data_IF_453280964377
#
_entry.id   IF_453280964377
#
_cell.length_a   1.000
_cell.length_b   1.000
_cell.length_c   1.000
_cell.angle_alpha   90.00
_cell.angle_beta   90.00
_cell.angle_gamma   90.00
#
_symmetry.space_group_name_H-M   'P 1'
#
loop_
_entity.id
_entity.type
_entity.pdbx_description
1 polymer ?
#
# COMPACT_ATOMS: atom_id res chain seq x y z
N UNK A 1 -23.23 -3.94 -6.01
CA UNK A 1 -21.87 -3.64 -6.05
C UNK A 1 -21.14 -3.13 -5.25
N UNK A 2 -20.11 -3.82 -4.59
CA UNK A 2 -19.43 -3.50 -3.23
C UNK A 2 -18.25 -2.87 -4.28
N UNK A 3 -17.30 -1.85 -4.48
CA UNK A 3 -16.61 -1.19 -4.53
C UNK A 3 -14.91 -2.15 -3.49
N UNK A 4 -14.35 -2.33 -4.30
CA UNK A 4 -12.83 -2.99 -3.70
C UNK A 4 -12.68 -1.87 -3.41
N UNK A 5 -12.30 -0.97 -2.01
CA UNK A 5 -11.36 -0.04 -1.41
C UNK A 5 -10.11 -0.45 -1.96
N UNK A 6 -9.52 1.26 -2.47
CA UNK A 6 -8.25 1.21 -2.72
C UNK A 6 -7.41 0.47 -1.61
N UNK A 7 -7.45 -0.75 -1.87
CA UNK A 7 -6.33 -1.59 -0.60
C UNK A 7 -4.92 -2.23 -1.01
N UNK A 8 -4.02 -2.14 0.17
CA UNK A 8 -2.60 -2.78 -0.54
C UNK A 8 -2.59 -4.13 0.09
N UNK A 9 -2.89 -5.27 -0.02
CA UNK A 9 -2.47 -6.78 0.14
C UNK A 9 -0.83 -7.20 0.29
N UNK A 10 -1.13 -7.57 1.38
CA UNK A 10 0.22 -8.63 1.52
C UNK A 10 0.16 -9.42 1.13
N UNK A 11 0.58 -9.95 -0.46
CA UNK A 11 0.36 -11.35 -0.40
C UNK A 11 1.00 -12.44 0.10
N UNK A 12 1.99 -12.55 1.12
CA UNK A 12 3.23 -13.16 2.02
C UNK A 12 2.16 -13.40 3.13
N UNK A 13 1.17 -12.75 3.62
CA UNK A 13 0.54 -13.02 4.98
C UNK A 13 -1.07 -13.28 3.96
N UNK A 14 -1.24 -13.01 3.08
CA UNK A 14 -2.41 -13.72 2.51
C UNK A 14 -2.39 -15.13 2.68
N UNK A 15 -1.41 -15.49 1.59
CA UNK A 15 -1.23 -16.80 1.81
C UNK A 15 -0.77 -17.93 2.58
N UNK A 16 -0.15 -16.96 3.86
CA UNK A 16 -0.12 -17.83 5.00
C UNK A 16 -1.65 -18.29 5.80
N UNK A 17 -2.40 -17.52 5.65
CA UNK A 17 -3.44 -17.00 6.41
C UNK A 17 -4.52 -17.99 5.34
N UNK A 18 -4.11 -18.22 4.26
CA UNK A 18 -4.69 -19.50 3.19
C UNK A 18 -4.37 -20.44 3.63
N UNK A 19 -3.36 -20.57 3.60
CA UNK A 19 -2.13 -21.94 4.30
C UNK A 19 -3.18 -22.53 5.51
N UNK A 20 -2.80 -21.68 6.62
CA UNK A 20 -3.38 -22.02 7.73
C UNK A 20 -5.05 -22.33 7.95
N UNK A 21 -5.78 -21.44 7.13
CA UNK A 21 -7.06 -22.07 7.27
C UNK A 21 -7.59 -23.02 6.59
N UNK A 22 -7.51 -23.14 5.52
CA UNK A 22 -7.51 -24.16 4.48
C UNK A 22 -7.17 -25.44 4.76
N UNK A 23 -8.18 -26.19 5.65
CA UNK A 23 -8.08 -27.98 5.93
C UNK A 23 -8.84 -28.09 4.52
N UNK A 24 -7.78 -29.27 3.63
CA UNK A 24 -8.94 -29.84 2.15
C UNK A 24 -9.57 -30.61 2.50
N UNK A 25 -10.59 -30.49 3.75
CA UNK A 25 -11.67 -31.69 4.11
C UNK A 25 -12.52 -31.35 2.93
N UNK A 26 -12.27 -33.04 2.66
CA UNK A 26 -13.48 -33.39 1.30
C UNK A 26 -14.94 -33.52 1.95
N UNK A 27 -15.46 -32.56 1.55
CA UNK A 27 -16.83 -32.49 2.03
C UNK A 27 -17.63 -34.03 0.84
N UNK A 28 -18.34 -34.66 1.75
CA UNK A 28 -19.32 -35.61 1.02
C UNK A 28 -19.94 -35.07 0.60
N UNK A 29 -20.07 -34.59 -0.89
CA UNK A 29 -21.45 -33.97 -1.26
C UNK A 29 -22.72 -35.07 -1.95
N UNK A 30 -23.65 -34.67 -1.40
CA UNK A 30 -24.97 -35.56 -1.36
C UNK A 30 -25.81 -35.19 -2.38
N UNK A 31 -25.78 -33.55 -2.31
CA UNK A 31 -26.58 -32.92 -3.07
C UNK A 31 -26.26 -31.53 -3.53
N UNK A 32 -26.81 -31.01 -4.89
CA UNK A 32 -26.48 -29.95 -5.28
C UNK A 32 -26.59 -28.60 -4.57
N UNK A 33 -27.05 -28.89 -3.43
CA UNK A 33 -27.22 -27.25 -2.44
C UNK A 33 -25.41 -27.78 -1.58
N UNK A 34 -24.97 -28.94 -1.06
CA UNK A 34 -23.77 -29.03 -0.69
C UNK A 34 -22.62 -28.67 -1.79
N UNK A 35 -22.55 -28.43 -3.10
CA UNK A 35 -21.95 -27.45 -4.11
C UNK A 35 -21.92 -25.85 -3.64
N UNK A 36 -22.86 -25.51 -3.78
CA UNK A 36 -23.69 -24.42 -3.89
C UNK A 36 -22.88 -23.76 -2.19
N UNK A 37 -23.07 -24.55 -1.01
CA UNK A 37 -22.67 -23.82 0.40
C UNK A 37 -21.07 -24.28 0.57
N UNK A 38 -20.39 -25.32 -0.33
CA UNK A 38 -19.09 -25.33 -0.21
C UNK A 38 -18.47 -23.94 -1.16
N UNK A 39 -19.05 -23.73 -2.45
CA UNK A 39 -18.67 -22.64 -2.67
C UNK A 39 -18.53 -21.49 -2.43
N UNK A 40 -19.74 -20.97 -1.55
CA UNK A 40 -19.53 -19.94 -0.61
C UNK A 40 -19.27 -20.00 0.60
N UNK A 41 -18.92 -20.76 1.21
CA UNK A 41 -18.06 -20.93 2.08
C UNK A 41 -16.36 -20.60 1.71
N UNK A 42 -16.31 -21.18 0.44
CA UNK A 42 -14.94 -20.54 0.15
C UNK A 42 -14.90 -19.39 -0.29
N UNK A 43 -15.66 -18.77 -0.61
CA UNK A 43 -15.85 -17.60 -1.21
C UNK A 43 -15.45 -16.93 0.10
N UNK A 44 -16.38 -16.73 0.96
CA UNK A 44 -16.82 -16.46 2.32
C UNK A 44 -14.60 -16.05 3.08
N UNK A 45 -14.82 -17.38 3.09
CA UNK A 45 -13.03 -17.47 3.45
C UNK A 45 -12.08 -16.79 2.75
N UNK A 46 -12.05 -16.57 1.26
CA UNK A 46 -10.68 -15.94 0.73
C UNK A 46 -10.93 -14.32 0.78
N UNK A 47 -12.64 -13.94 0.97
CA UNK A 47 -12.55 -12.63 1.11
C UNK A 47 -12.20 -11.89 2.69
N UNK A 48 -12.60 -12.75 3.29
CA UNK A 48 -11.69 -12.97 4.94
C UNK A 48 -10.49 -12.50 4.99
N UNK A 49 -9.62 -13.74 4.21
CA UNK A 49 -8.33 -13.54 4.14
C UNK A 49 -7.78 -12.85 3.69
N UNK A 50 -8.46 -11.84 2.06
CA UNK A 50 -7.60 -10.96 1.64
C UNK A 50 -8.22 -9.57 2.53
N UNK A 51 -9.50 -9.58 3.75
CA UNK A 51 -9.70 -8.47 4.18
C UNK A 51 -8.58 -8.28 5.08
N UNK A 52 -7.97 -9.60 6.02
CA UNK A 52 -7.34 -9.44 7.16
C UNK A 52 -5.92 -9.39 6.31
N UNK A 53 -5.73 -9.57 5.52
CA UNK A 53 -3.81 -10.00 4.51
C UNK A 53 -3.94 -8.05 3.79
N UNK A 54 -5.11 -6.99 3.48
CA UNK A 54 -5.12 -6.05 2.99
C UNK A 54 -5.13 -5.06 4.25
N UNK A 55 -4.35 -3.80 4.20
CA UNK A 55 -4.48 -2.66 4.59
C UNK A 55 -4.64 -1.75 4.20
N UNK A 56 -6.33 -0.62 4.40
CA UNK A 56 -6.47 0.35 4.01
C UNK A 56 -5.45 1.46 3.27
N UNK A 57 -5.41 2.06 2.20
CA UNK A 57 -4.17 2.19 1.34
C UNK A 57 -4.46 4.07 2.60
N UNK A 58 -3.26 4.50 3.39
CA UNK A 58 -3.86 5.70 3.97
C UNK A 58 -4.88 6.61 2.62
N UNK A 59 -5.48 6.95 2.92
CA UNK A 59 -6.12 8.04 2.50
C UNK A 59 -5.11 9.26 1.72
N UNK A 60 -4.90 9.51 1.19
CA UNK A 60 -3.90 10.36 0.89
C UNK A 60 -4.08 11.85 1.36
N UNK A 61 -3.95 11.84 2.40
CA UNK A 61 -4.29 13.20 2.81
C UNK A 61 -3.38 13.63 2.89
N UNK A 62 -2.09 13.89 1.82
CA UNK A 62 -1.57 15.12 1.38
C UNK A 62 -2.49 16.33 1.68
N UNK A 63 -1.92 17.09 3.02
CA UNK A 63 -2.59 17.95 3.02
C UNK A 63 -2.09 18.39 2.25
N UNK A 64 -3.19 19.81 1.44
CA UNK A 64 -2.62 20.50 0.03
C UNK A 64 -1.74 21.12 0.80
N UNK A 65 -0.31 21.35 -0.37
CA UNK A 65 0.86 21.81 -0.51
C UNK A 65 0.70 23.01 -1.71
N UNK A 66 0.67 24.23 -1.21
CA UNK A 66 1.25 24.94 -2.67
C UNK A 66 1.75 24.63 -3.55
N UNK A 67 1.21 24.82 -5.00
CA UNK A 67 2.40 24.42 -6.01
C UNK A 67 3.95 24.83 -6.18
N UNK A 68 3.76 26.28 -5.66
CA UNK A 68 5.12 26.06 -5.12
C UNK A 68 6.51 25.88 -4.39
N UNK A 69 5.51 25.38 -3.14
CA UNK A 69 6.24 24.81 -1.97
C UNK A 69 6.54 23.28 -2.54
N UNK A 70 5.57 23.40 -2.60
CA UNK A 70 6.03 21.49 -3.59
C UNK A 70 7.28 21.59 -4.31
N UNK A 71 7.51 22.50 -5.76
CA UNK A 71 8.81 22.92 -6.20
C UNK A 71 9.67 22.89 -5.37
N UNK A 72 9.73 23.87 -4.55
CA UNK A 72 10.79 23.96 -3.53
C UNK A 72 11.23 22.74 -2.52
N UNK A 73 10.11 22.17 -2.25
CA UNK A 73 10.63 20.91 -1.28
C UNK A 73 11.14 19.37 -2.38
N UNK A 74 10.95 19.87 -3.81
CA UNK A 74 11.55 18.72 -4.92
C UNK A 74 12.80 18.99 -4.50
N UNK A 75 13.09 20.26 -5.31
CA UNK A 75 14.45 20.63 -5.60
C UNK A 75 15.54 20.72 -4.59
N UNK A 76 14.88 21.08 -3.02
CA UNK A 76 15.69 21.12 -1.72
C UNK A 76 16.28 19.59 -1.96
N UNK A 77 15.28 18.41 -2.07
CA UNK A 77 15.38 16.81 -1.76
C UNK A 77 16.03 16.41 -3.11
N UNK A 78 16.30 16.80 -3.87
CA UNK A 78 17.21 16.13 -5.30
C UNK A 78 18.18 16.86 -4.86
N UNK A 79 18.57 18.34 -4.29
CA UNK A 79 20.12 18.48 -4.58
C UNK A 79 20.40 17.95 -3.12
N UNK A 80 19.73 17.48 -2.06
CA UNK A 80 20.41 17.15 -0.77
C UNK A 80 20.85 15.22 -1.35
N UNK A 81 19.98 15.01 -2.05
CA UNK A 81 20.39 13.78 -2.78
C UNK A 81 21.61 13.75 -3.57
N UNK A 82 21.75 14.72 -4.43
CA UNK A 82 23.10 14.43 -5.20
C UNK A 82 24.22 14.84 -4.27
N UNK A 83 23.81 15.68 -3.27
CA UNK A 83 25.09 16.04 -2.26
C UNK A 83 25.81 15.11 -1.46
N UNK A 84 24.30 14.18 -1.42
CA UNK A 84 24.71 12.89 -0.79
C UNK A 84 25.62 11.87 -1.22
N UNK A 85 25.50 11.76 -3.15
CA UNK A 85 25.75 10.53 -3.21
C UNK A 85 27.29 11.24 -3.96
N UNK A 86 27.50 12.54 -4.21
CA UNK A 86 28.51 12.77 -5.15
C UNK A 86 29.23 13.83 -4.07
N UNK A 87 28.82 14.27 -2.85
CA UNK A 87 29.48 15.18 -2.22
C UNK A 87 29.92 16.37 -2.77
N UNK A 88 29.16 17.01 -4.08
CA UNK A 88 29.47 18.11 -4.32
C UNK A 88 29.20 19.55 -3.88
N UNK A 89 30.15 20.55 -3.88
CA UNK A 89 29.94 21.62 -3.36
C UNK A 89 28.61 22.22 -3.93
N UNK A 90 28.49 22.22 -4.92
CA UNK A 90 27.39 23.09 -5.94
C UNK A 90 25.87 22.30 -5.47
N UNK A 91 25.66 21.34 -5.01
CA UNK A 91 24.10 20.73 -5.24
C UNK A 91 24.56 21.13 -3.59
N UNK A 92 25.56 21.02 -2.66
CA UNK A 92 25.09 21.64 -0.85
C UNK A 92 24.97 22.95 -0.94
N UNK A 93 25.26 24.11 -1.55
CA UNK A 93 25.16 25.63 -1.62
C UNK A 93 23.27 25.13 -2.35
N UNK A 94 22.98 24.44 -3.35
CA UNK A 94 21.21 24.28 -4.07
C UNK A 94 20.33 24.05 -3.02
N UNK A 95 20.93 22.75 -2.26
CA UNK A 95 20.40 22.69 -0.99
C UNK A 95 19.88 23.62 0.10
N UNK A 96 21.06 24.08 0.59
CA UNK A 96 20.93 25.61 1.63
C UNK A 96 20.04 26.40 1.06
N UNK A 97 19.85 26.98 -0.16
CA UNK A 97 19.43 27.92 -0.80
C UNK A 97 17.63 27.55 -0.63
N UNK A 98 17.38 26.45 -1.11
CA UNK A 98 15.90 26.00 -0.96
C UNK A 98 15.56 25.86 0.23
N UNK A 99 16.01 25.17 0.90
CA UNK A 99 16.00 25.03 2.59
C UNK A 99 16.15 26.29 3.19
N UNK A 100 16.83 27.52 3.24
CA UNK A 100 16.66 28.32 3.75
C UNK A 100 15.01 29.28 3.00
N UNK A 101 14.84 29.12 1.82
CA UNK A 101 13.41 29.57 1.06
C UNK A 101 12.19 29.19 2.00
N UNK A 102 12.42 28.20 2.36
CA UNK A 102 10.81 27.20 3.19
C UNK A 102 10.82 27.57 4.54
N UNK A 103 12.32 27.85 5.26
CA UNK A 103 12.30 28.82 6.45
C UNK A 103 11.53 29.97 6.33
N UNK A 104 11.62 30.68 5.41
CA UNK A 104 10.69 31.96 5.37
C UNK A 104 8.88 31.87 5.22
#
# INVERSE_FOLDING_TARGET
MTYLANVTTCWSKFSNILDTNFTYTTVPISSPIDIEDAVNDLTAKIIAAHQAASKPLPTNNKTYLPPSVRVLITNRNNARKLWQIYRDPHSKNVYNHHQNLLKR
#
